data_IF_927664666819
#
_entry.id   IF_927664666819
#
_cell.length_a   1.000
_cell.length_b   1.000
_cell.length_c   1.000
_cell.angle_alpha   90.00
_cell.angle_beta   90.00
_cell.angle_gamma   90.00
#
_symmetry.space_group_name_H-M   'P 1'
#
loop_
_entity.id
_entity.type
_entity.pdbx_description
1 polymer ?
#
# COMPACT_ATOMS: atom_id res chain seq x y z
N UNK A 1 4.01 13.76 -35.93
CA UNK A 1 4.48 14.31 -35.10
C UNK A 1 3.49 14.71 -34.19
N UNK A 2 2.63 14.67 -33.14
CA UNK A 2 1.52 15.26 -32.49
C UNK A 2 2.80 16.51 -31.06
N UNK A 3 2.40 17.86 -31.66
CA UNK A 3 3.01 18.58 -30.56
C UNK A 3 2.17 18.45 -29.23
N UNK A 4 3.21 18.24 -28.25
CA UNK A 4 2.98 18.67 -27.21
C UNK A 4 2.58 20.02 -26.64
N UNK A 5 1.76 20.41 -27.29
CA UNK A 5 1.27 22.16 -26.30
C UNK A 5 0.02 21.74 -25.63
N UNK A 6 0.27 21.97 -24.03
CA UNK A 6 -0.54 21.87 -23.43
C UNK A 6 -1.18 23.29 -23.63
N UNK A 7 -2.24 23.31 -24.28
CA UNK A 7 -3.44 24.10 -24.35
C UNK A 7 -4.47 23.56 -24.07
N UNK A 8 -4.65 24.87 -23.52
CA UNK A 8 -6.70 24.62 -22.67
C UNK A 8 -7.33 24.75 -24.07
N UNK A 9 -8.24 23.67 -24.65
CA UNK A 9 -9.00 24.04 -25.92
C UNK A 9 -10.56 24.85 -25.30
N UNK A 10 -11.05 25.64 -25.41
CA UNK A 10 -12.11 26.41 -25.73
C UNK A 10 -13.23 25.93 -26.81
N UNK A 11 -14.22 25.47 -26.33
CA UNK A 11 -15.30 25.07 -27.59
C UNK A 11 -16.46 24.03 -27.02
N UNK A 12 -17.58 23.92 -27.76
CA UNK A 12 -18.24 22.99 -27.43
C UNK A 12 -18.29 21.71 -27.70
N UNK A 13 -16.97 21.13 -27.74
CA UNK A 13 -16.68 19.98 -27.85
C UNK A 13 -15.46 19.71 -26.92
N UNK A 14 -15.05 20.71 -26.44
CA UNK A 14 -14.09 20.39 -25.18
C UNK A 14 -14.92 21.15 -23.85
N UNK A 15 -15.72 21.40 -23.99
CA UNK A 15 -16.61 21.74 -22.68
C UNK A 15 -17.52 21.41 -22.84
N UNK A 16 -18.09 20.48 -21.47
CA UNK A 16 -18.91 19.65 -20.83
C UNK A 16 -20.38 20.88 -20.75
N UNK A 17 -20.93 20.69 -22.01
CA UNK A 17 -22.21 21.21 -21.76
C UNK A 17 -22.55 22.55 -21.01
N UNK A 18 -23.09 21.81 -19.59
CA UNK A 18 -23.28 22.45 -18.56
C UNK A 18 -21.90 23.04 -17.71
N UNK A 19 -21.34 24.02 -18.50
CA UNK A 19 -19.85 24.60 -18.29
C UNK A 19 -19.65 25.94 -16.72
N UNK A 20 -20.84 25.95 -16.21
CA UNK A 20 -21.09 26.31 -15.15
C UNK A 20 -21.42 24.88 -13.95
N UNK A 21 -21.20 24.45 -13.32
CA UNK A 21 -21.45 23.88 -11.92
C UNK A 21 -22.14 24.87 -11.64
N UNK A 22 -23.75 24.82 -11.48
CA UNK A 22 -24.47 25.86 -11.04
C UNK A 22 -24.09 25.90 -9.62
N UNK A 23 -23.39 26.90 -9.35
CA UNK A 23 -23.09 27.17 -8.21
C UNK A 23 -24.30 27.32 -7.87
N UNK A 24 -25.02 26.83 -6.10
CA UNK A 24 -26.28 26.61 -5.67
C UNK A 24 -26.26 28.51 -5.74
N UNK A 25 -27.87 29.01 -5.18
CA UNK A 25 -27.57 30.50 -5.15
C UNK A 25 -27.30 30.68 -4.14
N UNK A 26 -26.31 31.24 -3.87
CA UNK A 26 -25.91 31.54 -2.17
C UNK A 26 -27.01 32.24 -1.59
N UNK A 27 -27.53 31.85 -0.08
CA UNK A 27 -28.50 32.55 0.14
C UNK A 27 -28.16 32.80 1.95
N UNK A 28 -27.81 34.03 2.10
CA UNK A 28 -27.03 34.19 3.33
C UNK A 28 -27.93 34.34 4.54
N UNK A 29 -28.92 34.67 4.42
CA UNK A 29 -30.35 34.92 5.32
C UNK A 29 -31.46 34.05 5.70
N UNK A 30 -31.35 32.63 5.47
CA UNK A 30 -31.58 31.54 5.63
C UNK A 30 -31.47 30.32 6.59
N UNK A 31 -31.98 30.58 7.61
CA UNK A 31 -31.64 29.82 9.05
C UNK A 31 -31.39 28.02 8.39
N UNK A 32 -30.46 27.30 8.23
CA UNK A 32 -30.10 26.05 8.11
C UNK A 32 -31.92 25.19 7.90
N UNK A 33 -32.72 25.34 8.74
CA UNK A 33 -33.94 24.43 9.35
C UNK A 33 -35.04 25.52 8.16
N UNK A 34 -34.90 26.27 7.42
CA UNK A 34 -36.08 26.92 6.54
C UNK A 34 -35.11 26.48 5.01
N UNK A 35 -33.91 25.73 4.79
CA UNK A 35 -33.67 25.75 3.38
C UNK A 35 -34.36 24.13 3.10
N UNK A 36 -34.74 23.62 2.18
CA UNK A 36 -35.47 22.46 1.16
C UNK A 36 -34.35 21.66 1.55
N UNK A 37 -34.37 20.47 2.53
CA UNK A 37 -33.38 19.77 2.27
C UNK A 37 -32.62 19.11 0.85
N UNK A 38 -31.49 18.99 0.51
CA UNK A 38 -30.33 18.76 -0.57
C UNK A 38 -30.92 17.43 -0.88
N UNK A 39 -31.64 17.76 -2.21
CA UNK A 39 -32.29 15.97 -2.73
C UNK A 39 -31.18 15.03 -2.59
N UNK A 40 -29.86 15.80 -3.16
CA UNK A 40 -28.87 14.69 -3.31
C UNK A 40 -28.12 14.51 -1.89
N UNK A 41 -28.57 14.76 -0.59
CA UNK A 41 -27.99 14.48 0.45
C UNK A 41 -28.66 13.79 1.07
N UNK A 42 -30.34 13.01 0.19
CA UNK A 42 -30.82 12.38 1.07
C UNK A 42 -30.38 10.30 0.38
N UNK A 43 -29.22 10.54 -1.00
CA UNK A 43 -28.46 9.59 -1.71
C UNK A 43 -27.05 8.73 -0.41
N UNK A 44 -27.49 7.83 -0.87
CA UNK A 44 -26.34 6.94 0.29
C UNK A 44 -25.45 6.71 -1.11
N UNK A 45 -24.43 8.22 -1.45
CA UNK A 45 -23.35 7.81 -1.87
C UNK A 45 -21.82 7.14 -1.31
N UNK A 46 -22.08 7.22 0.14
CA UNK A 46 -20.53 6.26 1.14
C UNK A 46 -21.53 5.82 1.87
N UNK A 47 -20.83 5.03 2.79
CA UNK A 47 -21.18 4.47 4.07
C UNK A 47 -20.04 4.61 4.79
N UNK A 48 -20.21 4.92 6.42
CA UNK A 48 -19.10 5.12 7.51
C UNK A 48 -18.84 4.25 7.43
N UNK A 49 -17.42 3.88 7.41
CA UNK A 49 -16.34 2.86 8.24
C UNK A 49 -16.24 2.93 9.27
N UNK A 50 -15.52 3.89 10.30
CA UNK A 50 -15.01 4.76 10.92
C UNK A 50 -15.80 5.79 11.73
N UNK A 51 -15.84 5.96 12.72
CA UNK A 51 -16.25 7.69 13.27
C UNK A 51 -15.18 7.74 14.72
N UNK A 52 -14.87 8.62 14.32
CA UNK A 52 -13.94 8.92 16.10
C UNK A 52 -14.95 9.29 16.99
N UNK A 53 -13.74 9.14 18.02
CA UNK A 53 -14.45 9.48 19.50
C UNK A 53 -15.29 8.30 20.05
N UNK A 54 -15.52 7.40 19.36
CA UNK A 54 -16.96 6.26 20.17
C UNK A 54 -16.44 5.25 20.73
N UNK A 55 -14.85 4.94 21.01
CA UNK A 55 -14.37 4.08 22.16
C UNK A 55 -12.96 5.12 22.80
N UNK A 56 -12.87 4.37 23.71
CA UNK A 56 -11.96 5.55 24.43
C UNK A 56 -10.97 4.73 24.46
N UNK A 57 -9.54 5.26 23.84
CA UNK A 57 -8.06 4.72 23.43
C UNK A 57 -7.82 3.53 24.07
N UNK A 58 -7.91 3.62 25.26
CA UNK A 58 -7.36 2.57 26.48
C UNK A 58 -8.42 1.16 26.07
N UNK A 59 -9.54 1.11 25.94
CA UNK A 59 -10.12 0.05 25.16
C UNK A 59 -9.94 -0.08 23.90
N UNK A 60 -9.93 0.52 23.21
CA UNK A 60 -9.82 0.52 21.99
C UNK A 60 -8.30 -0.53 21.39
N UNK A 61 -7.27 0.09 21.99
CA UNK A 61 -5.80 -0.20 22.49
C UNK A 61 -6.07 -2.11 22.95
N UNK A 62 -6.90 -2.19 23.86
CA UNK A 62 -7.03 -3.61 24.86
C UNK A 62 -7.56 -3.98 23.75
N UNK A 63 -9.04 -4.23 22.73
CA UNK A 63 -9.55 -4.49 21.70
C UNK A 63 -8.96 -5.06 20.70
N UNK A 64 -8.10 -3.93 20.01
CA UNK A 64 -6.91 -4.56 19.33
C UNK A 64 -5.77 -5.41 19.53
N UNK A 65 -5.06 -5.30 20.52
CA UNK A 65 -4.45 -6.42 21.46
C UNK A 65 -5.28 -7.85 21.55
N UNK A 66 -6.51 -7.71 21.78
CA UNK A 66 -6.97 -9.21 21.95
C UNK A 66 -7.67 -9.88 20.45
N UNK A 67 -8.06 -8.86 19.20
CA UNK A 67 -7.96 -9.53 17.86
C UNK A 67 -6.90 -9.68 17.30
N UNK A 68 -5.32 -9.08 17.94
CA UNK A 68 -4.39 -9.46 17.17
C UNK A 68 -3.98 -10.48 18.01
N UNK A 69 -4.18 -11.01 19.21
CA UNK A 69 -4.38 -12.19 19.92
C UNK A 69 -4.78 -13.69 19.46
N UNK A 70 -5.86 -13.50 18.90
CA UNK A 70 -7.47 -14.25 18.28
C UNK A 70 -6.50 -14.60 16.57
N UNK A 71 -5.68 -13.84 16.09
CA UNK A 71 -5.20 -13.82 14.95
C UNK A 71 -3.60 -14.52 14.62
N UNK A 72 -3.03 -13.94 15.76
CA UNK A 72 -1.45 -15.05 16.23
C UNK A 72 -1.69 -16.54 16.68
N UNK A 73 -3.11 -16.57 17.30
CA UNK A 73 -3.83 -18.36 17.80
C UNK A 73 -4.14 -18.74 16.37
N UNK A 74 -4.72 -18.23 15.79
CA UNK A 74 -5.54 -18.85 14.20
C UNK A 74 -4.41 -19.06 13.15
N UNK A 75 -3.05 -18.27 13.14
CA UNK A 75 -1.84 -18.38 12.45
C UNK A 75 -1.34 -19.50 13.11
N UNK A 76 -1.12 -19.65 14.17
CA UNK A 76 -0.20 -21.16 14.72
C UNK A 76 -0.81 -21.87 14.37
N UNK A 77 -2.20 -21.84 14.33
CA UNK A 77 -2.95 -23.38 14.42
C UNK A 77 -2.74 -23.67 12.80
N UNK A 78 -2.96 -22.78 11.81
CA UNK A 78 -2.87 -23.03 10.51
C UNK A 78 -1.75 -23.37 9.86
N UNK A 79 -0.35 -22.62 10.18
CA UNK A 79 0.80 -22.58 9.96
C UNK A 79 1.72 -23.73 10.88
N UNK A 80 1.34 -23.92 11.85
CA UNK A 80 2.08 -24.82 12.86
C UNK A 80 3.18 -24.50 13.09
N UNK A 81 3.67 -23.67 13.53
CA UNK A 81 4.65 -22.57 14.07
C UNK A 81 4.51 -21.34 14.24
N UNK A 82 5.42 -20.56 15.62
CA UNK A 82 5.12 -19.29 16.20
C UNK A 82 5.22 -18.20 15.19
N UNK A 83 5.89 -18.33 14.31
CA UNK A 83 6.40 -17.30 13.08
C UNK A 83 4.91 -16.81 12.67
N UNK A 84 4.64 -17.98 11.93
CA UNK A 84 3.16 -17.68 11.22
C UNK A 84 1.97 -17.24 12.15
N UNK A 85 1.86 -17.43 13.24
CA UNK A 85 1.03 -16.89 14.50
C UNK A 85 1.54 -14.84 14.20
N UNK A 86 2.64 -14.89 14.68
CA UNK A 86 3.25 -13.57 14.54
C UNK A 86 3.26 -12.74 13.39
N UNK A 87 3.41 -13.23 12.10
CA UNK A 87 2.72 -12.08 10.85
C UNK A 87 1.07 -12.73 10.90
N UNK A 88 0.73 -13.53 11.24
CA UNK A 88 -0.66 -13.37 11.44
C UNK A 88 -1.39 -11.93 12.18
N UNK A 89 -0.28 -11.96 13.18
CA UNK A 89 -0.96 -10.93 14.23
C UNK A 89 -0.50 -9.81 13.43
N UNK A 90 0.68 -9.43 13.30
CA UNK A 90 0.93 -8.14 12.43
C UNK A 90 0.78 -7.63 11.41
N UNK A 91 -0.07 -8.47 9.93
CA UNK A 91 -0.78 -7.77 9.16
C UNK A 91 -1.58 -6.65 9.17
N UNK A 92 -1.63 -5.51 8.31
CA UNK A 92 -2.40 -4.64 8.12
C UNK A 92 -3.80 -5.43 8.09
N UNK A 93 -4.00 -6.15 7.05
CA UNK A 93 -5.43 -7.13 6.64
C UNK A 93 -6.23 -7.39 8.25
N UNK A 94 -5.29 -7.69 9.08
CA UNK A 94 -6.02 -8.31 10.73
C UNK A 94 -6.47 -6.94 11.46
N UNK A 95 -5.67 -6.06 11.59
CA UNK A 95 -5.90 -4.81 12.06
C UNK A 95 -7.55 -3.92 11.68
N UNK A 96 -7.18 -3.88 10.20
CA UNK A 96 -8.39 -3.34 9.03
C UNK A 96 -9.92 -4.16 9.80
N UNK A 97 -9.39 -5.99 9.74
CA UNK A 97 -10.60 -6.11 10.10
C UNK A 97 -10.86 -6.18 11.62
N UNK A 98 -10.29 -5.87 13.06
CA UNK A 98 -10.96 -5.87 14.09
C UNK A 98 -11.52 -4.24 13.44
N UNK A 99 -10.44 -3.22 13.15
CA UNK A 99 -11.72 -2.17 13.04
C UNK A 99 -13.24 -1.86 12.52
N UNK A 100 -13.02 -2.61 11.23
CA UNK A 100 -14.31 -2.52 10.88
C UNK A 100 -15.65 -3.59 11.33
N UNK A 101 -15.05 -4.48 11.55
CA UNK A 101 -16.00 -5.39 12.90
C UNK A 101 -16.07 -4.92 14.34
N UNK A 102 -15.30 -3.95 14.72
CA UNK A 102 -15.57 -2.77 15.55
C UNK A 102 -16.82 -2.15 15.46
N UNK A 103 -16.46 -1.20 14.14
CA UNK A 103 -17.63 -0.31 13.56
C UNK A 103 -19.05 -0.80 13.74
N UNK A 104 -18.98 -2.52 12.57
CA UNK A 104 -19.86 -2.70 12.96
C UNK A 104 -20.66 -3.63 13.79
N UNK A 105 -19.99 -3.47 14.74
CA UNK A 105 -20.91 -3.94 16.47
C UNK A 105 -21.34 -2.72 17.06
N UNK A 106 -21.09 -1.21 16.41
CA UNK A 106 -21.68 -0.42 17.63
C UNK A 106 -20.67 0.09 18.47
N UNK A 107 -19.13 -0.07 17.90
CA UNK A 107 -18.38 -0.24 19.24
C UNK A 107 -18.05 -0.55 20.20
N UNK A 108 -18.94 -1.64 20.52
CA UNK A 108 -19.06 -2.74 21.54
C UNK A 108 -17.80 -3.63 21.26
N UNK A 109 -16.87 -3.40 22.08
CA UNK A 109 -15.80 -4.71 22.24
C UNK A 109 -16.00 -6.11 22.27
N UNK A 110 -17.31 -6.43 23.18
CA UNK A 110 -17.18 -7.73 23.52
C UNK A 110 -18.24 -8.16 22.21
N UNK A 111 -19.11 -7.77 21.58
CA UNK A 111 -20.09 -8.29 20.27
C UNK A 111 -19.37 -8.38 19.12
N UNK A 112 -17.89 -7.20 19.08
CA UNK A 112 -16.55 -7.50 17.76
C UNK A 112 -15.93 -8.44 18.22
N UNK A 113 -15.55 -9.00 19.49
CA UNK A 113 -14.64 -9.82 20.05
C UNK A 113 -15.10 -11.36 19.47
N UNK A 114 -16.76 -11.45 20.06
CA UNK A 114 -17.90 -12.28 19.55
C UNK A 114 -17.74 -12.89 18.04
N UNK A 115 -17.67 -11.76 17.39
CA UNK A 115 -17.89 -11.67 15.93
C UNK A 115 -16.39 -12.29 15.60
N UNK A 116 -15.47 -11.74 15.62
CA UNK A 116 -14.15 -12.15 15.49
C UNK A 116 -13.80 -13.92 15.86
N UNK A 117 -14.84 -14.38 16.78
CA UNK A 117 -14.43 -15.56 16.97
C UNK A 117 -14.17 -16.43 15.73
N UNK A 118 -15.51 -16.15 15.34
CA UNK A 118 -16.37 -16.72 13.86
C UNK A 118 -15.21 -16.86 12.53
N UNK A 119 -14.33 -15.56 12.36
CA UNK A 119 -13.28 -15.61 11.86
C UNK A 119 -12.64 -14.38 12.69
N UNK A 120 -11.60 -14.97 12.83
CA UNK A 120 -10.30 -14.48 13.48
C UNK A 120 -9.41 -13.45 12.22
N UNK A 121 -9.44 -14.07 11.69
CA UNK A 121 -8.33 -13.58 10.22
C UNK A 121 -8.95 -13.76 9.28
N UNK A 122 -9.15 -11.67 8.48
CA UNK A 122 -9.28 -12.49 6.95
C UNK A 122 -8.53 -13.59 6.22
N UNK A 123 -9.67 -14.00 4.82
CA UNK A 123 -7.93 -14.92 4.35
C UNK A 123 -7.23 -14.54 3.68
N UNK A 124 -6.14 -14.50 4.41
CA UNK A 124 -4.71 -13.93 3.74
C UNK A 124 -4.60 -14.05 2.28
N UNK A 125 -4.54 -13.34 1.18
CA UNK A 125 -4.12 -13.24 0.31
C UNK A 125 -3.31 -14.47 -0.26
N UNK A 126 -2.02 -14.74 0.37
CA UNK A 126 -1.24 -15.54 0.54
C UNK A 126 -2.09 -17.38 0.71
N UNK A 127 -3.42 -17.33 1.31
CA UNK A 127 -4.04 -18.54 0.95
C UNK A 127 -4.87 -18.41 0.22
N UNK A 128 -5.11 -17.49 -0.55
CA UNK A 128 -5.94 -17.34 -1.91
C UNK A 128 -5.05 -17.72 -3.08
N UNK A 129 -4.19 -18.12 -2.88
CA UNK A 129 -3.31 -18.37 -4.13
C UNK A 129 -2.55 -19.83 -3.69
N UNK A 130 -2.37 -20.62 -5.09
CA UNK A 130 -1.62 -22.46 -5.13
C UNK A 130 -0.26 -21.84 -5.29
N UNK A 131 0.44 -22.61 -4.42
CA UNK A 131 2.26 -23.02 -4.90
C UNK A 131 1.34 -23.00 -6.58
N UNK A 132 1.26 -23.89 -7.31
CA UNK A 132 1.45 -24.08 -8.47
C UNK A 132 0.76 -21.92 -9.62
N UNK A 133 -0.12 -21.51 -9.11
CA UNK A 133 -0.12 -20.39 -9.75
C UNK A 133 0.71 -19.12 -8.99
N UNK A 134 1.36 -19.92 -7.88
CA UNK A 134 2.57 -18.61 -7.59
C UNK A 134 3.72 -19.10 -8.52
N UNK A 135 4.25 -20.11 -9.13
CA UNK A 135 5.35 -20.82 -9.97
C UNK A 135 4.70 -20.02 -11.25
N UNK A 136 3.41 -20.06 -11.80
CA UNK A 136 3.14 -19.73 -12.50
C UNK A 136 3.51 -18.11 -13.14
N UNK A 137 2.90 -17.30 -11.88
CA UNK A 137 2.52 -16.08 -11.80
C UNK A 137 4.19 -15.44 -11.74
N UNK A 138 5.34 -16.20 -11.02
CA UNK A 138 6.36 -15.65 -11.38
C UNK A 138 6.83 -15.81 -12.33
N UNK A 139 6.66 -17.30 -13.73
CA UNK A 139 7.01 -17.53 -14.73
C UNK A 139 6.46 -16.25 -15.94
N UNK A 140 5.33 -15.46 -15.37
CA UNK A 140 4.57 -14.86 -16.37
C UNK A 140 5.27 -13.20 -16.20
N UNK A 141 5.74 -13.00 -14.80
CA UNK A 141 6.63 -11.62 -14.68
C UNK A 141 7.84 -12.22 -15.48
N UNK A 142 8.31 -12.78 -15.72
CA UNK A 142 9.83 -13.13 -15.42
C UNK A 142 9.42 -13.18 -17.33
N UNK A 143 8.59 -13.66 -18.00
CA UNK A 143 8.59 -13.89 -19.49
C UNK A 143 7.51 -12.17 -20.19
N UNK A 144 7.09 -11.70 -19.61
CA UNK A 144 5.78 -10.34 -20.21
C UNK A 144 5.93 -9.41 -18.62
N UNK A 145 7.20 -9.44 -18.09
CA UNK A 145 7.16 -8.33 -17.37
C UNK A 145 5.87 -7.89 -16.51
N UNK A 146 5.47 -6.57 -16.33
CA UNK A 146 4.30 -6.34 -15.68
C UNK A 146 2.75 -6.22 -16.63
N UNK A 147 3.04 -7.04 -17.57
CA UNK A 147 1.70 -7.33 -18.31
C UNK A 147 0.78 -7.88 -17.78
N UNK A 148 0.22 -7.72 -16.98
CA UNK A 148 -0.55 -8.39 -15.97
C UNK A 148 -2.00 -9.11 -16.94
N UNK A 149 -2.46 -8.49 -17.81
CA UNK A 149 -3.36 -9.08 -19.13
C UNK A 149 -2.91 -10.14 -19.71
N UNK A 150 -0.99 -9.91 -20.18
CA UNK A 150 -0.98 -10.96 -20.82
C UNK A 150 -0.78 -12.43 -19.50
N UNK A 151 0.01 -12.23 -18.90
CA UNK A 151 0.14 -13.06 -18.05
C UNK A 151 -1.15 -13.98 -17.60
N UNK A 152 -2.55 -13.15 -17.15
CA UNK A 152 -3.84 -13.90 -17.38
C UNK A 152 -3.95 -14.49 -18.48
N UNK A 153 -4.27 -13.77 -19.29
CA UNK A 153 -4.53 -14.89 -20.49
C UNK A 153 -3.67 -15.89 -20.86
N UNK A 154 -2.31 -16.06 -20.82
CA UNK A 154 -1.40 -17.11 -21.13
C UNK A 154 -1.01 -18.52 -20.14
N UNK A 155 -1.41 -17.44 -18.65
CA UNK A 155 -0.50 -18.49 -17.43
C UNK A 155 -1.57 -18.64 -16.48
N UNK A 156 -3.01 -17.66 -16.26
CA UNK A 156 -3.37 -17.30 -15.13
C UNK A 156 -5.15 -17.45 -15.77
N UNK A 157 -6.02 -17.63 -16.64
CA UNK A 157 -6.66 -17.45 -17.15
C UNK A 157 -7.72 -17.87 -16.16
N UNK A 158 -8.17 -18.17 -15.19
CA UNK A 158 -9.01 -18.68 -14.10
C UNK A 158 -8.82 -17.33 -13.16
N UNK A 159 -8.24 -16.30 -12.96
CA UNK A 159 -7.77 -14.93 -12.28
C UNK A 159 -7.60 -14.14 -12.61
N UNK A 160 -8.62 -13.15 -12.67
CA UNK A 160 -9.10 -11.57 -12.58
C UNK A 160 -7.33 -10.50 -12.83
N UNK A 161 -7.73 -9.74 -13.72
CA UNK A 161 -6.46 -8.77 -13.73
C UNK A 161 -6.17 -8.00 -12.51
N UNK A 162 -6.86 -7.47 -11.89
CA UNK A 162 -7.13 -7.00 -10.23
C UNK A 162 -6.43 -7.42 -9.43
N UNK A 163 -6.56 -8.97 -9.20
CA UNK A 163 -5.72 -10.12 -8.44
C UNK A 163 -4.53 -10.64 -8.95
N UNK A 164 -4.05 -9.83 -10.14
CA UNK A 164 -2.60 -10.65 -9.99
C UNK A 164 -2.19 -9.12 -9.86
N UNK A 165 -2.85 -7.90 -9.90
CA UNK A 165 -1.86 -6.91 -9.31
C UNK A 165 -1.90 -6.65 -8.06
N UNK A 166 -2.83 -7.24 -7.07
CA UNK A 166 -3.17 -7.28 -5.91
C UNK A 166 -1.90 -8.07 -5.06
N UNK A 167 -1.91 -9.47 -5.87
CA UNK A 167 -1.05 -10.48 -5.39
C UNK A 167 0.49 -10.12 -6.37
N UNK A 168 0.52 -9.03 -7.02
CA UNK A 168 2.35 -8.33 -7.37
C UNK A 168 2.44 -7.80 -6.18
N UNK A 169 1.65 -6.80 -5.60
CA UNK A 169 2.14 -6.01 -4.46
C UNK A 169 2.13 -6.50 -2.71
N UNK A 170 1.59 -7.44 -3.18
CA UNK A 170 2.32 -8.67 -1.95
C UNK A 170 3.29 -9.49 -2.20
N UNK A 171 3.18 -10.13 -3.31
CA UNK A 171 4.47 -10.99 -3.28
C UNK A 171 5.70 -10.22 -3.06
N UNK A 172 5.97 -9.08 -3.98
CA UNK A 172 7.25 -8.64 -3.53
C UNK A 172 7.52 -8.31 -2.50
N UNK A 173 7.12 -8.50 -1.89
CA UNK A 173 7.24 -7.83 -0.20
C UNK A 173 8.07 -9.41 0.57
N UNK A 174 7.83 -10.36 -0.13
CA UNK A 174 8.33 -11.64 0.13
C UNK A 174 9.86 -11.83 0.16
N UNK A 175 10.81 -12.55 0.94
CA UNK A 175 11.77 -12.63 0.60
C UNK A 175 11.91 -13.59 -0.74
N UNK A 176 11.22 -14.55 -1.14
CA UNK A 176 11.57 -15.40 -2.63
C UNK A 176 11.71 -14.50 -3.31
N UNK A 177 10.76 -13.34 -3.52
CA UNK A 177 10.71 -11.66 -4.63
C UNK A 177 11.87 -11.26 -4.72
N UNK A 178 12.47 -10.66 -3.94
CA UNK A 178 14.08 -10.41 -3.36
C UNK A 178 15.14 -11.12 -4.45
N UNK A 179 15.52 -12.49 -4.54
CA UNK A 179 16.17 -13.11 -5.92
C UNK A 179 15.37 -12.53 -7.45
N UNK A 180 14.00 -12.58 -7.49
CA UNK A 180 13.61 -12.04 -8.89
C UNK A 180 13.79 -10.48 -9.37
N UNK A 181 13.65 -9.81 -8.59
CA UNK A 181 14.10 -8.12 -8.82
C UNK A 181 15.42 -8.28 -9.52
N UNK A 182 15.06 -8.11 -10.91
CA UNK A 182 16.21 -7.82 -11.88
C UNK A 182 17.04 -6.97 -11.17
N UNK A 183 18.28 -7.49 -10.61
CA UNK A 183 19.03 -6.81 -10.50
C UNK A 183 20.02 -5.41 -10.99
N UNK A 184 18.89 -4.28 -10.31
CA UNK A 184 19.29 -3.07 -11.58
C UNK A 184 20.35 -3.18 -11.52
N UNK A 185 20.32 -2.76 -13.29
CA UNK A 185 21.60 -3.01 -13.99
C UNK A 185 22.39 -1.97 -13.27
N UNK A 186 23.02 -1.95 -12.12
CA UNK A 186 24.57 -1.47 -11.92
C UNK A 186 24.84 -0.77 -13.08
N UNK A 187 24.08 0.66 -13.17
CA UNK A 187 25.07 1.31 -14.45
C UNK A 187 25.99 1.06 -14.65
N UNK A 188 27.07 0.33 -14.48
CA UNK A 188 28.54 0.87 -14.08
C UNK A 188 28.35 2.03 -14.68
N UNK A 189 28.72 3.09 -13.71
CA UNK A 189 29.20 4.36 -13.57
C UNK A 189 30.58 4.37 -14.78
N UNK A 190 30.37 4.81 -15.71
CA UNK A 190 31.87 4.87 -16.41
C UNK A 190 32.36 5.69 -15.87
N UNK A 191 33.23 5.09 -15.06
CA UNK A 191 34.48 5.75 -14.17
C UNK A 191 35.18 6.33 -15.55
N UNK A 192 35.63 6.75 -16.51
CA UNK A 192 36.35 7.15 -17.51
C UNK A 192 37.36 7.20 -16.68
N UNK A 193 38.34 6.42 -16.38
CA UNK A 193 39.50 6.66 -15.40
C UNK A 193 39.91 7.54 -16.76
N UNK A 194 40.03 8.51 -16.18
CA UNK A 194 41.47 9.95 -16.85
C UNK A 194 42.76 9.12 -16.45
N UNK A 195 43.18 9.02 -17.71
CA UNK A 195 44.43 8.69 -17.85
C UNK A 195 45.51 9.75 -17.67
N UNK A 196 45.72 9.95 -16.06
CA UNK A 196 46.78 11.01 -15.87
C UNK A 196 48.10 10.58 -16.86
N UNK A 197 48.68 11.42 -17.97
CA UNK A 197 49.74 11.25 -18.51
C UNK A 197 50.81 11.92 -16.92
N UNK A 198 51.85 10.98 -16.93
CA UNK A 198 52.77 11.24 -16.09
C UNK A 198 53.62 12.41 -16.61
N UNK A 199 53.59 13.15 -15.86
CA UNK A 199 54.83 14.55 -16.02
C UNK A 199 55.68 14.91 -15.36
N UNK A 200 57.35 14.26 -15.35
CA UNK A 200 58.03 14.27 -14.03
C UNK A 200 58.44 15.23 -14.20
N UNK A 201 58.41 16.71 -13.08
CA UNK A 201 59.43 17.22 -12.97
C UNK A 201 59.57 18.03 -11.73
N UNK A 202 60.51 18.02 -10.95
CA UNK A 202 60.97 19.02 -9.75
C UNK A 202 60.43 18.49 -8.27
N UNK A 203 61.34 18.75 -7.37
CA UNK A 203 61.34 18.71 -6.15
C UNK A 203 60.51 19.74 -5.15
N UNK A 204 60.51 19.89 -3.70
CA UNK A 204 61.58 19.80 -2.73
C UNK A 204 60.90 19.53 -1.55
N UNK A 205 61.47 18.46 -0.64
CA UNK A 205 62.00 18.57 0.13
C UNK A 205 60.80 19.66 1.98
N UNK A 206 59.90 18.85 2.55
CA UNK A 206 60.20 18.73 4.05
C UNK A 206 59.11 18.94 4.73
N UNK A 207 59.56 17.65 5.61
CA UNK A 207 58.98 17.02 7.16
C UNK A 207 57.24 17.82 7.67
N UNK A 208 56.40 17.66 8.49
CA UNK A 208 56.12 17.52 9.87
C UNK A 208 55.40 15.94 10.04
N UNK A 209 56.05 15.74 11.26
CA UNK A 209 55.02 14.82 12.04
C UNK A 209 54.17 15.76 13.05
N UNK A 210 52.98 15.07 13.35
CA UNK A 210 51.84 15.46 14.41
C UNK A 210 50.80 14.31 14.87
N UNK A 211 51.10 13.97 15.46
CA UNK A 211 49.79 13.01 16.65
C UNK A 211 49.40 13.76 17.41
N UNK A 212 47.82 14.23 17.12
CA UNK A 212 47.12 14.73 18.19
C UNK A 212 46.29 14.13 18.71
N UNK A 213 45.75 13.07 19.62
CA UNK A 213 44.87 12.59 20.15
C UNK A 213 44.18 13.81 20.87
N UNK A 214 42.66 13.72 21.15
CA UNK A 214 41.89 13.87 22.34
C UNK A 214 40.54 13.88 22.45
N UNK A 215 40.30 13.12 23.83
CA UNK A 215 39.35 12.66 24.11
C UNK A 215 37.76 13.67 24.10
N UNK A 216 37.02 13.05 24.19
CA UNK A 216 35.75 13.37 25.36
C UNK A 216 34.94 14.65 24.68
N UNK A 217 33.87 14.65 24.39
CA UNK A 217 32.58 15.02 25.46
C UNK A 217 31.15 14.38 24.83
#
# INVERSE_FOLDING_TARGET
MATTQGEIRVGPGNQVKDIYARLPEYRPAVPPDRLSPDPEASRSREEPRWVPNQSLDGDLLMYLRAARSMAAFAGMCDGGCPEDGAHAASRDDTTINALDVLHDSGYDPGKALQTLVKCPVPKGIDKKWSEEETKRFVKGLRQFGKNFFRIRKDLLPHRDTPELVEFYYLWKKTPGANNNRPHRRRRQGSLRRIRNTRNSRGGWKLFALSVISLDKI
#
